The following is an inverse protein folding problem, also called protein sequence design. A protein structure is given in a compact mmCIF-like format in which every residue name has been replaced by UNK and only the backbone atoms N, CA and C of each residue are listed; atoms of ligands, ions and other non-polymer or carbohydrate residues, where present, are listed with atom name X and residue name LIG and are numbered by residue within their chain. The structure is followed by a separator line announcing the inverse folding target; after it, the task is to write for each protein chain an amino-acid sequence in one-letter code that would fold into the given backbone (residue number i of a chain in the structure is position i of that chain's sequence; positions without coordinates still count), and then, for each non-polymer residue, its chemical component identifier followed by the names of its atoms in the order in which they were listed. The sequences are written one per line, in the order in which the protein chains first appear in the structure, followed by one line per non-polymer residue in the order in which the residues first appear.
data_IF_674822139019
#
_entry.id   IF_674822139019
#
_cell.length_a   1.000
_cell.length_b   1.000
_cell.length_c   1.000
_cell.angle_alpha   90.00
_cell.angle_beta   90.00
_cell.angle_gamma   90.00
#
_symmetry.space_group_name_H-M   'P 1'
#
loop_
_entity.id
_entity.type
_entity.pdbx_description
1 polymer ?
#
# COMPACT_ATOMS: atom_id res chain seq x y z
N UNK A 1 24.35 -3.96 15.77
CA UNK A 1 23.08 -4.20 14.89
C UNK A 1 22.00 -3.60 15.65
N UNK A 2 20.56 -3.17 14.71
CA UNK A 2 19.58 -2.67 15.07
C UNK A 2 18.64 -3.83 15.38
N UNK A 3 17.98 -4.21 15.82
CA UNK A 3 16.82 -5.13 15.43
C UNK A 3 15.43 -3.90 14.71
N UNK A 4 15.04 -4.45 14.16
CA UNK A 4 14.28 -3.57 13.22
C UNK A 4 12.72 -4.07 13.60
N UNK A 5 11.78 -3.91 14.57
CA UNK A 5 10.31 -3.73 15.16
C UNK A 5 9.54 -3.28 14.61
N UNK A 6 8.51 -3.52 13.31
CA UNK A 6 6.89 -2.80 13.39
C UNK A 6 5.79 -3.28 14.13
N UNK A 7 5.05 -2.89 14.50
CA UNK A 7 4.29 -3.24 15.61
C UNK A 7 2.85 -2.35 14.97
N UNK A 8 1.64 -2.83 14.99
CA UNK A 8 0.41 -2.46 14.57
C UNK A 8 -0.41 -3.09 15.56
N UNK A 9 -1.06 -3.03 16.77
CA UNK A 9 -1.97 -3.24 17.26
C UNK A 9 -1.75 -4.73 17.65
N UNK A 10 -2.34 -5.60 17.51
CA UNK A 10 -1.86 -7.02 18.01
C UNK A 10 -0.50 -7.63 16.97
N UNK A 11 -0.21 -7.18 15.30
CA UNK A 11 0.13 -7.60 14.31
C UNK A 11 2.31 -6.77 14.68
N UNK A 12 3.25 -8.02 14.86
CA UNK A 12 4.26 -7.43 15.12
C UNK A 12 5.19 -8.28 13.52
N UNK A 13 5.86 -7.24 13.31
CA UNK A 13 6.47 -7.28 11.80
C UNK A 13 8.20 -7.57 12.35
N UNK A 14 8.81 -8.54 12.39
CA UNK A 14 10.31 -8.71 12.47
C UNK A 14 11.00 -8.85 11.43
N UNK A 15 12.65 -7.71 11.37
CA UNK A 15 13.33 -8.38 10.53
C UNK A 15 14.33 -8.47 11.55
N UNK A 16 14.99 -9.93 11.02
CA UNK A 16 15.86 -10.66 11.52
C UNK A 16 17.43 -10.70 10.70
N UNK A 17 17.83 -10.58 10.99
CA UNK A 17 19.59 -10.40 10.23
C UNK A 17 20.37 -11.49 10.24
N UNK A 18 20.19 -12.09 11.39
CA UNK A 18 21.48 -13.29 11.95
C UNK A 18 20.29 -14.08 13.37
N UNK A 19 20.75 -15.88 13.13
CA UNK A 19 20.12 -16.24 14.19
C UNK A 19 20.30 -16.05 15.65
N UNK A 20 20.95 -14.81 16.28
CA UNK A 20 21.52 -14.19 17.14
C UNK A 20 20.24 -13.14 17.33
N UNK A 21 19.83 -12.79 16.57
CA UNK A 21 18.50 -11.85 16.70
C UNK A 21 17.46 -12.50 17.06
N UNK A 22 17.04 -14.08 16.79
CA UNK A 22 16.28 -14.81 16.92
C UNK A 22 16.36 -14.76 18.80
N UNK A 23 17.70 -15.38 19.24
CA UNK A 23 17.49 -15.33 20.18
C UNK A 23 17.15 -14.56 21.42
N UNK A 24 17.74 -13.12 20.94
CA UNK A 24 17.42 -11.55 21.61
C UNK A 24 15.69 -12.05 21.31
N UNK A 25 14.86 -12.23 20.18
CA UNK A 25 13.82 -11.85 20.11
C UNK A 25 13.00 -12.93 21.38
N UNK A 26 13.15 -14.33 21.54
CA UNK A 26 12.77 -15.12 22.07
C UNK A 26 12.80 -14.25 23.64
N UNK A 27 14.08 -14.48 24.30
CA UNK A 27 14.32 -14.03 25.65
C UNK A 27 13.35 -12.61 25.63
N UNK A 28 13.43 -11.22 24.85
CA UNK A 28 12.19 -10.11 25.07
C UNK A 28 11.07 -10.67 25.18
N UNK A 29 10.71 -11.97 24.14
CA UNK A 29 9.21 -12.05 24.15
C UNK A 29 8.55 -12.97 25.41
N UNK A 30 9.61 -13.98 26.51
CA UNK A 30 9.80 -14.63 27.31
C UNK A 30 9.31 -13.83 28.75
N UNK A 31 10.29 -12.57 28.67
CA UNK A 31 9.86 -11.42 29.77
C UNK A 31 8.68 -10.50 29.35
N UNK A 32 8.21 -10.53 28.16
CA UNK A 32 7.04 -9.58 27.71
C UNK A 32 5.99 -11.05 28.45
N UNK A 33 6.15 -11.87 27.96
CA UNK A 33 4.83 -13.05 28.50
C UNK A 33 4.84 -13.26 29.78
N UNK A 34 5.72 -13.27 30.55
CA UNK A 34 5.38 -13.31 32.15
C UNK A 34 5.27 -12.12 32.48
N UNK A 35 5.57 -10.89 32.30
CA UNK A 35 4.83 -9.75 32.53
C UNK A 35 3.34 -9.39 32.04
N UNK A 36 2.94 -9.90 31.10
CA UNK A 36 1.76 -9.50 30.40
C UNK A 36 0.53 -10.40 30.23
N UNK A 37 1.03 -11.96 30.36
CA UNK A 37 0.22 -12.92 29.76
C UNK A 37 0.06 -12.95 28.95
N UNK A 38 0.50 -12.28 27.81
CA UNK A 38 0.39 -12.31 26.00
C UNK A 38 1.07 -13.11 25.76
N UNK A 39 0.81 -13.89 24.75
CA UNK A 39 1.22 -15.60 23.98
C UNK A 39 1.19 -14.90 22.33
N UNK A 40 2.40 -15.54 22.12
CA UNK A 40 2.33 -15.31 20.44
C UNK A 40 1.66 -16.39 20.06
N UNK A 41 0.87 -16.17 19.03
CA UNK A 41 -0.08 -17.59 17.92
C UNK A 41 0.82 -17.97 17.11
N UNK A 42 2.02 -19.04 17.59
CA UNK A 42 2.90 -19.03 16.05
C UNK A 42 2.20 -20.11 15.19
N UNK A 43 1.06 -20.70 15.04
CA UNK A 43 0.29 -21.07 14.10
C UNK A 43 -0.34 -19.79 13.30
N UNK A 44 -0.49 -18.53 13.79
CA UNK A 44 -0.47 -17.81 12.37
C UNK A 44 0.71 -16.73 12.57
N UNK A 45 1.71 -17.32 12.94
CA UNK A 45 2.91 -16.62 12.67
C UNK A 45 3.51 -17.38 11.10
N UNK A 46 3.91 -16.63 10.40
CA UNK A 46 4.30 -16.98 9.11
C UNK A 46 6.18 -15.53 8.93
N UNK A 47 6.75 -16.29 8.41
CA UNK A 47 8.01 -15.91 7.85
C UNK A 47 8.30 -15.75 6.50
N UNK A 48 9.14 -14.84 5.50
CA UNK A 48 9.36 -14.21 4.47
C UNK A 48 10.65 -14.18 4.46
N UNK A 49 11.31 -15.29 3.56
CA UNK A 49 13.22 -15.30 3.41
C UNK A 49 13.36 -14.47 2.74
N UNK A 50 14.06 -13.46 2.59
CA UNK A 50 15.02 -12.49 2.17
C UNK A 50 16.19 -11.94 1.65
N UNK A 51 16.57 -12.06 0.41
CA UNK A 51 18.10 -12.05 0.55
C UNK A 51 18.95 -13.59 -0.05
N UNK A 52 20.07 -13.31 1.00
CA UNK A 52 20.59 -14.71 1.15
C UNK A 52 20.09 -15.46 2.02
N UNK A 53 19.05 -15.73 2.88
CA UNK A 53 18.24 -16.25 3.53
C UNK A 53 17.17 -17.18 2.63
N UNK A 54 17.29 -16.77 1.21
CA UNK A 54 17.09 -17.40 0.88
C UNK A 54 17.28 -18.52 -0.43
N UNK A 55 18.61 -18.78 0.12
CA UNK A 55 19.52 -19.57 -0.46
C UNK A 55 20.07 -20.49 0.72
N UNK A 56 19.71 -20.70 1.54
CA UNK A 56 19.90 -21.30 3.02
C UNK A 56 18.81 -22.84 2.99
N UNK A 57 19.41 -23.66 2.53
CA UNK A 57 18.66 -25.25 2.64
C UNK A 57 18.26 -25.63 3.91
N UNK A 58 18.47 -24.93 4.99
CA UNK A 58 18.29 -25.53 6.39
C UNK A 58 18.05 -24.24 7.18
N UNK A 59 16.94 -23.86 7.42
CA UNK A 59 16.54 -23.32 8.66
C UNK A 59 17.29 -23.49 10.36
N UNK A 60 17.69 -22.28 10.61
CA UNK A 60 18.00 -22.63 12.27
C UNK A 60 16.83 -23.05 13.01
N UNK A 61 16.59 -24.58 13.85
CA UNK A 61 15.89 -24.79 14.53
C UNK A 61 14.84 -24.27 15.07
N UNK A 62 14.95 -22.83 15.73
CA UNK A 62 14.12 -21.89 16.22
C UNK A 62 13.36 -21.56 15.34
N UNK A 63 13.71 -21.61 13.80
CA UNK A 63 13.12 -20.69 12.67
C UNK A 63 12.03 -22.14 12.20
N UNK A 64 12.40 -23.00 12.33
CA UNK A 64 11.60 -24.49 11.93
C UNK A 64 10.02 -24.63 12.19
N UNK A 65 9.18 -24.22 13.49
CA UNK A 65 8.53 -23.74 14.31
C UNK A 65 7.69 -23.09 13.07
N UNK A 66 7.72 -22.06 12.59
CA UNK A 66 7.00 -20.93 11.82
C UNK A 66 7.15 -21.06 10.32
N UNK A 67 5.59 -21.29 10.27
CA UNK A 67 5.26 -21.31 8.64
C UNK A 67 6.49 -20.63 7.35
N UNK A 68 7.30 -20.59 6.71
CA UNK A 68 8.17 -20.56 5.58
C UNK A 68 7.25 -19.78 4.29
N UNK A 69 6.38 -19.02 3.96
CA UNK A 69 6.04 -18.35 2.46
C UNK A 69 6.78 -18.94 1.35
N UNK A 70 6.55 -19.67 0.33
CA UNK A 70 7.35 -20.36 -0.60
C UNK A 70 6.79 -18.66 -1.68
N UNK A 71 5.63 -17.93 -1.29
CA UNK A 71 4.76 -16.62 -1.85
C UNK A 71 5.32 -15.38 -1.10
N UNK A 72 4.42 -14.92 -1.57
CA UNK A 72 3.87 -13.30 -1.10
C UNK A 72 3.45 -13.72 0.83
N UNK A 73 3.91 -13.07 1.10
CA UNK A 73 3.32 -12.94 3.05
C UNK A 73 2.52 -11.61 2.66
N UNK A 74 1.26 -11.83 3.53
CA UNK A 74 0.13 -10.75 3.43
C UNK A 74 0.40 -10.13 5.12
N UNK A 75 0.88 -8.97 4.87
CA UNK A 75 1.20 -8.25 6.21
C UNK A 75 0.08 -6.93 6.30
N UNK A 76 -0.65 -6.18 7.36
CA UNK A 76 -1.14 -5.44 7.12
C UNK A 76 -2.45 -5.16 5.71
N UNK A 77 -2.84 -6.14 4.99
CA UNK A 77 -3.64 -5.98 3.69
C UNK A 77 -2.66 -5.70 2.38
N UNK A 78 -1.21 -5.91 2.85
CA UNK A 78 -0.13 -5.60 1.42
C UNK A 78 0.51 -7.03 1.55
N UNK A 79 0.31 -7.71 0.24
CA UNK A 79 1.24 -8.87 0.04
C UNK A 79 2.70 -8.19 -0.07
N UNK A 80 3.62 -8.64 0.74
CA UNK A 80 5.16 -8.58 0.64
C UNK A 80 5.67 -9.57 0.31
N UNK A 81 6.60 -9.46 -1.08
CA UNK A 81 7.33 -10.51 -1.72
C UNK A 81 9.13 -10.00 -1.84
N UNK A 82 9.77 -11.46 -1.51
CA UNK A 82 11.04 -11.39 -2.10
C UNK A 82 11.67 -11.51 -3.28
N UNK A 83 10.99 -11.55 -4.28
CA UNK A 83 11.15 -11.37 -5.61
C UNK A 83 10.64 -9.73 -6.07
N UNK A 84 9.38 -9.70 -5.73
CA UNK A 84 9.02 -8.87 -6.24
C UNK A 84 8.33 -7.17 -5.75
N UNK A 85 8.98 -6.11 -5.58
CA UNK A 85 8.63 -5.14 -4.73
C UNK A 85 6.75 -4.98 -5.01
N UNK A 86 6.31 -5.18 -6.01
CA UNK A 86 4.58 -5.32 -6.17
C UNK A 86 3.73 -6.47 -6.49
N UNK A 87 3.85 -7.38 -5.75
CA UNK A 87 3.24 -8.55 -6.12
C UNK A 87 1.99 -8.71 -6.83
N UNK A 88 1.41 -9.08 -8.13
CA UNK A 88 0.21 -9.21 -8.36
C UNK A 88 -0.86 -9.38 -7.75
N UNK A 89 -0.81 -9.96 -6.62
CA UNK A 89 -1.51 -10.37 -5.94
C UNK A 89 -2.66 -8.75 -5.29
N UNK A 90 -1.19 -7.95 -4.73
CA UNK A 90 -2.26 -6.67 -4.38
C UNK A 90 -3.00 -5.96 -5.70
N UNK A 91 -3.01 -6.85 -6.66
CA UNK A 91 -3.75 -5.65 -7.87
C UNK A 91 -5.06 -6.28 -8.55
N UNK A 92 -4.75 -7.80 -8.13
CA UNK A 92 -5.67 -8.91 -8.36
C UNK A 92 -6.79 -9.07 -7.35
N UNK A 93 -6.22 -9.18 -6.39
CA UNK A 93 -7.22 -9.13 -5.34
C UNK A 93 -8.45 -7.69 -5.35
N UNK A 94 -7.50 -6.37 -5.40
CA UNK A 94 -8.31 -5.17 -5.06
C UNK A 94 -9.48 -4.91 -6.74
N UNK A 95 -8.64 -5.38 -7.54
CA UNK A 95 -9.43 -5.38 -8.71
C UNK A 95 -11.01 -6.29 -8.61
N UNK A 96 -10.66 -7.44 -8.30
CA UNK A 96 -11.87 -8.21 -8.13
C UNK A 96 -12.85 -7.78 -6.90
N UNK A 97 -12.41 -7.04 -5.57
CA UNK A 97 -13.16 -6.60 -5.03
C UNK A 97 -13.58 -4.61 -4.96
N UNK A 98 -13.26 -4.62 -6.50
CA UNK A 98 -14.01 -3.16 -7.13
C UNK A 98 -15.21 -3.89 -7.95
N UNK A 99 -14.49 -5.14 -8.94
CA UNK A 99 -15.59 -5.11 -10.04
C UNK A 99 -16.87 -6.12 -8.90
N UNK A 100 -16.67 -6.74 -8.22
CA UNK A 100 -17.86 -7.02 -7.12
C UNK A 100 -19.12 -6.11 -6.53
N UNK A 101 -18.17 -5.02 -6.53
CA UNK A 101 -18.95 -3.76 -5.53
C UNK A 101 -19.68 -3.53 -6.49
N UNK A 102 -19.52 -3.17 -7.76
CA UNK A 102 -19.91 -1.95 -8.61
C UNK A 102 -21.16 -3.62 -9.02
N UNK A 103 -20.73 -4.60 -9.74
CA UNK A 103 -21.74 -5.63 -9.89
C UNK A 103 -23.10 -5.63 -8.90
N UNK A 104 -22.59 -5.38 -7.66
CA UNK A 104 -23.74 -5.30 -6.33
C UNK A 104 -24.87 -4.05 -6.87
N UNK A 105 -23.97 -3.21 -6.75
CA UNK A 105 -24.54 -1.48 -7.02
C UNK A 105 -24.90 -1.37 -8.53
N UNK A 106 -24.64 -2.06 -9.30
CA UNK A 106 -25.33 -1.57 -10.49
C UNK A 106 -26.72 -2.51 -10.98
N UNK A 107 -27.27 -3.33 -9.81
CA UNK A 107 -28.41 -3.84 -9.85
C UNK A 107 -29.36 -2.42 -9.13
N UNK A 108 -28.90 -1.59 -8.64
CA UNK A 108 -29.63 -0.33 -7.94
C UNK A 108 -29.63 0.76 -8.65
N UNK A 109 -28.78 0.88 -10.18
CA UNK A 109 -28.68 1.88 -10.85
C UNK A 109 -30.01 2.58 -11.26
N UNK A 110 -30.42 2.19 -11.62
CA UNK A 110 -32.22 2.75 -11.95
C UNK A 110 -32.70 3.65 -10.69
N UNK A 111 -32.31 3.09 -9.91
CA UNK A 111 -33.30 4.10 -8.48
C UNK A 111 -32.08 5.33 -7.95
N UNK A 112 -30.85 4.84 -8.65
CA UNK A 112 -29.79 6.31 -8.18
C UNK A 112 -29.48 7.06 -9.31
N UNK A 113 -29.66 8.39 -8.72
CA UNK A 113 -29.47 9.45 -9.99
C UNK A 113 -28.11 9.50 -10.28
N UNK A 114 -27.41 10.78 -11.04
CA UNK A 114 -26.33 10.27 -11.10
C UNK A 114 -25.37 11.43 -9.83
N UNK A 115 -25.86 11.68 -9.33
CA UNK A 115 -25.33 12.30 -7.33
C UNK A 115 -24.86 10.92 -7.09
N UNK A 116 -26.01 10.05 -6.76
CA UNK A 116 -25.93 9.04 -6.02
C UNK A 116 -24.47 7.97 -6.56
N UNK A 117 -24.91 8.28 -7.66
CA UNK A 117 -23.93 6.85 -8.86
C UNK A 117 -22.47 7.83 -7.91
N UNK A 118 -22.15 8.68 -7.95
CA UNK A 118 -20.51 9.58 -7.78
C UNK A 118 -20.74 8.95 -6.08
N UNK A 119 -21.33 9.47 -5.34
CA UNK A 119 -21.26 8.80 -3.76
C UNK A 119 -21.15 7.42 -3.78
N UNK A 120 -21.94 6.50 -4.16
CA UNK A 120 -21.74 5.08 -3.94
C UNK A 120 -20.04 4.56 -4.84
N UNK A 121 -19.64 5.64 -5.64
CA UNK A 121 -18.45 5.27 -6.25
C UNK A 121 -17.60 5.85 -5.56
N UNK A 122 -17.59 6.87 -4.35
CA UNK A 122 -16.68 7.80 -3.93
C UNK A 122 -16.14 7.02 -2.68
N UNK A 123 -17.80 6.77 -1.76
CA UNK A 123 -17.65 5.88 -0.81
C UNK A 123 -17.66 4.42 -0.46
N UNK A 124 -17.98 4.01 -1.17
CA UNK A 124 -18.26 2.15 -1.58
C UNK A 124 -17.37 1.71 -2.31
N UNK A 125 -16.55 2.17 -3.10
CA UNK A 125 -15.93 1.21 -4.04
C UNK A 125 -14.46 2.18 -4.25
N UNK A 126 -14.48 3.39 -3.89
CA UNK A 126 -12.98 3.73 -4.29
C UNK A 126 -12.21 3.89 -3.21
N UNK A 127 -13.50 4.10 -1.82
CA UNK A 127 -12.64 4.19 -0.58
C UNK A 127 -11.76 2.76 -0.08
N UNK A 128 -11.99 1.53 -1.00
CA UNK A 128 -11.06 0.60 -0.74
C UNK A 128 -10.03 0.76 -1.36
N UNK A 129 -9.72 1.45 -2.31
CA UNK A 129 -8.38 1.00 -2.77
C UNK A 129 -7.46 2.30 -2.44
N UNK A 130 -7.90 3.08 -1.53
CA UNK A 130 -6.51 4.44 -1.21
C UNK A 130 -5.56 3.94 -0.09
N UNK A 131 -6.13 3.04 0.42
CA UNK A 131 -5.37 2.31 1.11
C UNK A 131 -3.48 1.69 0.47
N UNK A 132 -4.10 1.19 -0.01
CA UNK A 132 -3.07 0.63 -1.44
C UNK A 132 -2.18 1.29 -2.13
N UNK A 133 -3.36 2.31 -2.77
CA UNK A 133 -2.54 2.69 -3.68
C UNK A 133 -1.67 4.34 -2.85
N UNK A 134 -1.97 4.26 -1.87
CA UNK A 134 -0.78 5.16 -1.02
C UNK A 134 -0.07 4.39 -0.79
N UNK A 135 0.61 2.99 -0.59
CA UNK A 135 0.92 2.64 -0.13
C UNK A 135 2.12 2.07 -1.12
N UNK A 136 1.43 1.26 -2.20
CA UNK A 136 2.21 0.92 -3.20
C UNK A 136 1.97 1.53 -4.75
N UNK A 137 2.90 1.45 -5.47
CA UNK A 137 3.06 1.85 -6.60
C UNK A 137 2.05 1.10 -7.72
N UNK A 138 0.95 1.80 -8.42
CA UNK A 138 -0.33 0.72 -9.09
C UNK A 138 0.72 0.56 -10.84
N UNK A 139 0.08 -0.99 -10.79
CA UNK A 139 0.57 -1.88 -11.71
C UNK A 139 0.44 -1.23 -13.23
N UNK A 140 1.27 -0.92 -14.22
CA UNK A 140 0.91 -0.22 -15.34
C UNK A 140 -0.67 -0.73 -16.29
N UNK A 141 -1.04 0.04 -16.66
CA UNK A 141 -2.51 -0.06 -17.25
C UNK A 141 -3.96 -0.32 -16.18
N UNK A 142 -3.84 -1.02 -15.07
CA UNK A 142 -4.13 -0.85 -13.59
C UNK A 142 -5.27 0.39 -13.31
N UNK A 143 -4.82 1.72 -13.12
CA UNK A 143 -5.52 2.86 -12.72
C UNK A 143 -6.52 2.80 -14.32
N UNK A 144 -6.08 2.74 -15.51
CA UNK A 144 -7.26 2.87 -16.81
C UNK A 144 -7.80 1.87 -16.37
N UNK A 145 -7.44 1.10 -16.34
CA UNK A 145 -8.53 0.00 -16.72
C UNK A 145 -9.75 0.10 -15.13
N UNK A 146 -9.37 0.30 -14.31
CA UNK A 146 -10.44 1.02 -12.87
C UNK A 146 -11.09 1.72 -13.44
N UNK A 147 -10.16 3.00 -14.07
CA UNK A 147 -11.00 4.62 -14.41
C UNK A 147 -12.13 4.05 -15.74
N UNK A 148 -12.10 3.03 -16.19
CA UNK A 148 -13.49 2.74 -17.73
C UNK A 148 -14.50 2.25 -16.90
N UNK A 149 -13.66 0.80 -15.92
CA UNK A 149 -15.30 0.78 -14.63
C UNK A 149 -15.92 1.08 -14.43
N UNK A 150 -15.30 2.59 -13.58
CA UNK A 150 -16.22 3.53 -12.92
C UNK A 150 -16.84 4.12 -13.67
N UNK A 151 -16.21 4.62 -14.84
CA UNK A 151 -16.98 5.31 -16.18
C UNK A 151 -18.12 4.65 -16.61
N UNK A 152 -18.53 3.33 -17.09
CA UNK A 152 -19.26 2.47 -17.46
C UNK A 152 -20.55 2.31 -16.48
N UNK A 153 -19.90 2.29 -15.17
CA UNK A 153 -21.07 2.06 -14.22
C UNK A 153 -21.64 3.99 -14.00
N UNK A 154 -20.84 4.51 -13.87
CA UNK A 154 -21.26 5.81 -13.73
C UNK A 154 -22.50 6.25 -15.08
N UNK A 155 -22.21 5.75 -16.61
CA UNK A 155 -22.92 6.51 -17.43
C UNK A 155 -24.29 5.54 -17.37
N UNK A 156 -24.13 4.29 -17.05
CA UNK A 156 -24.68 2.87 -17.94
C UNK A 156 -24.52 3.02 -19.66
N UNK A 157 -23.47 2.97 -20.08
CA UNK A 157 -23.64 3.30 -21.79
C UNK A 157 -23.95 4.57 -22.22
N UNK A 158 -24.47 5.65 -21.57
CA UNK A 158 -24.39 7.05 -22.48
C UNK A 158 -23.63 7.99 -21.74
N UNK A 159 -22.78 8.65 -22.50
CA UNK A 159 -21.63 9.28 -22.11
C UNK A 159 -22.31 10.94 -22.25
N UNK A 160 -23.25 11.39 -21.66
CA UNK A 160 -23.62 12.93 -21.60
C UNK A 160 -23.10 13.94 -21.28
N UNK A 161 -21.63 14.11 -20.57
CA UNK A 161 -20.71 15.00 -20.71
C UNK A 161 -19.32 14.73 -20.27
N UNK A 162 -18.04 15.64 -20.75
CA UNK A 162 -16.72 15.22 -20.66
C UNK A 162 -16.18 14.53 -18.96
N UNK A 163 -15.70 14.02 -19.34
CA UNK A 163 -15.46 13.16 -17.66
C UNK A 163 -14.96 14.27 -16.80
N UNK A 164 -14.44 15.33 -17.43
CA UNK A 164 -13.20 15.78 -16.64
C UNK A 164 -14.68 17.20 -15.79
N UNK A 165 -15.47 17.09 -16.67
CA UNK A 165 -17.00 17.62 -15.37
C UNK A 165 -17.38 16.83 -14.41
N UNK A 166 -16.95 15.93 -14.97
CA UNK A 166 -17.40 14.89 -13.64
C UNK A 166 -16.62 15.14 -12.20
N UNK A 167 -15.47 15.27 -12.21
CA UNK A 167 -14.38 15.87 -11.73
C UNK A 167 -14.69 17.25 -10.58
N UNK A 168 -15.60 17.78 -11.25
CA UNK A 168 -15.80 19.11 -10.57
C UNK A 168 -16.30 19.04 -9.29
N UNK A 169 -16.11 20.00 -8.28
CA UNK A 169 -17.36 20.14 -7.92
C UNK A 169 -18.22 20.63 -7.76
N UNK A 170 -19.20 20.20 -6.72
CA UNK A 170 -20.98 20.71 -7.19
C UNK A 170 -20.95 21.75 -7.54
N UNK A 171 -20.78 22.74 -6.84
CA UNK A 171 -20.50 24.16 -6.55
C UNK A 171 -20.06 24.89 -8.31
N UNK A 172 -19.44 23.87 -8.92
CA UNK A 172 -19.30 24.64 -10.25
C UNK A 172 -19.79 23.22 -11.11
N UNK A 173 -20.75 22.62 -10.72
CA UNK A 173 -21.79 22.19 -11.80
C UNK A 173 -21.67 20.34 -11.96
N UNK A 174 -20.04 20.29 -11.39
CA UNK A 174 -19.59 19.02 -11.49
C UNK A 174 -20.39 17.63 -10.30
N UNK A 175 -20.04 16.40 -10.40
CA UNK A 175 -20.91 15.39 -9.49
C UNK A 175 -19.56 15.25 -8.18
N UNK A 176 -18.40 15.93 -8.27
CA UNK A 176 -17.60 15.51 -7.22
C UNK A 176 -16.88 14.32 -7.28
N UNK A 177 -16.64 13.52 -8.70
CA UNK A 177 -16.61 12.39 -8.39
C UNK A 177 -15.00 12.54 -8.79
N UNK A 178 -13.86 11.64 -7.53
CA UNK A 178 -12.69 11.41 -7.20
C UNK A 178 -12.06 11.18 -8.09
N UNK A 179 -10.82 12.01 -9.31
CA UNK A 179 -10.31 11.48 -10.15
C UNK A 179 -9.40 10.21 -9.26
N UNK A 180 -9.11 8.64 -10.04
CA UNK A 180 -7.68 7.94 -9.80
C UNK A 180 -6.54 8.56 -9.51
N UNK A 181 -6.24 9.15 -11.04
CA UNK A 181 -5.08 9.20 -11.23
C UNK A 181 -4.61 11.18 -10.22
N UNK A 182 -5.47 11.76 -10.25
CA UNK A 182 -5.07 12.82 -9.66
C UNK A 182 -5.14 12.34 -7.97
N UNK A 183 -5.79 11.73 -7.12
CA UNK A 183 -5.63 10.92 -6.02
C UNK A 183 -4.22 9.99 -5.82
N UNK A 184 -3.63 9.99 -6.72
CA UNK A 184 -2.02 8.80 -6.75
C UNK A 184 -1.38 9.93 -6.80
N UNK A 185 -1.78 11.09 -7.11
CA UNK A 185 -0.11 12.31 -7.44
C UNK A 185 -0.38 13.11 -5.54
N UNK A 186 -1.68 12.99 -5.36
CA UNK A 186 -1.87 13.75 -3.88
C UNK A 186 -1.08 12.83 -3.07
N UNK A 187 -1.13 11.38 -3.24
CA UNK A 187 -0.68 10.59 -1.84
C UNK A 187 0.82 11.01 -2.31
N UNK A 188 1.48 10.71 -3.30
CA UNK A 188 3.40 10.74 -3.99
C UNK A 188 3.15 12.05 -3.06
N UNK A 189 2.45 13.05 -3.37
CA UNK A 189 3.10 14.58 -3.14
C UNK A 189 3.19 14.50 -1.06
N UNK A 190 2.05 13.96 -0.75
CA UNK A 190 2.13 13.68 0.84
C UNK A 190 3.18 13.34 1.53
N UNK A 191 3.24 12.00 0.55
CA UNK A 191 4.48 11.24 0.91
C UNK A 191 5.70 12.19 1.23
N UNK A 192 5.94 12.95 0.06
CA UNK A 192 7.15 13.49 0.11
C UNK A 192 7.33 14.80 0.70
N UNK A 193 6.13 15.32 0.89
CA UNK A 193 5.78 16.28 2.03
C UNK A 193 6.01 15.84 3.08
N UNK A 194 6.26 14.58 4.13
CA UNK A 194 6.14 13.70 5.17
C UNK A 194 7.89 13.81 4.96
N UNK A 195 8.56 13.13 4.02
CA UNK A 195 10.23 13.30 3.93
C UNK A 195 10.37 14.34 4.43
N UNK A 196 10.30 15.50 3.31
CA UNK A 196 10.95 16.64 3.51
C UNK A 196 10.81 17.46 4.80
N UNK A 197 9.23 17.47 5.22
CA UNK A 197 8.60 18.52 5.99
C UNK A 197 8.62 17.97 7.55
N UNK A 198 8.90 16.36 7.46
CA UNK A 198 8.53 15.97 9.02
C UNK A 198 9.17 16.31 10.09
N UNK A 199 9.45 16.72 10.87
CA UNK A 199 10.58 16.96 12.02
C UNK A 199 10.80 15.10 12.50
N UNK A 200 10.38 14.21 12.47
CA UNK A 200 10.66 13.03 12.62
C UNK A 200 11.48 12.22 12.26
N UNK A 201 12.41 12.09 12.80
CA UNK A 201 13.45 10.91 11.90
C UNK A 201 13.18 9.65 12.18
N UNK A 202 12.32 9.73 11.10
CA UNK A 202 11.21 8.11 11.29
C UNK A 202 12.68 7.51 10.23
N UNK A 203 12.54 5.82 10.89
CA UNK A 203 13.00 4.65 9.98
C UNK A 203 13.23 4.79 8.45
N UNK A 204 11.92 4.79 7.69
CA UNK A 204 11.70 5.06 6.42
C UNK A 204 12.75 6.12 6.00
N UNK A 205 12.27 7.20 6.54
CA UNK A 205 12.77 8.57 5.86
C UNK A 205 14.24 8.59 5.66
N UNK A 206 14.81 8.03 6.77
CA UNK A 206 16.40 7.54 6.54
C UNK A 206 16.71 6.64 5.65
N UNK A 207 16.03 5.75 5.36
CA UNK A 207 16.24 5.01 4.37
C UNK A 207 16.21 5.62 2.77
N UNK A 208 14.87 6.05 2.82
CA UNK A 208 14.91 6.77 1.48
C UNK A 208 15.28 8.26 1.24
N UNK A 209 16.70 8.66 2.54
CA UNK A 209 17.17 9.84 2.03
C UNK A 209 18.46 9.37 1.54
N UNK A 210 19.47 7.68 2.27
CA UNK A 210 19.92 7.48 2.28
C UNK A 210 20.31 6.68 0.46
N UNK A 211 18.90 6.70 0.21
CA UNK A 211 18.85 6.32 -1.20
C UNK A 211 18.96 6.92 -2.29
N UNK A 212 18.23 7.95 -2.02
CA UNK A 212 18.52 9.39 -2.96
C UNK A 212 19.56 10.05 -2.71
N UNK A 213 20.19 9.81 -2.45
CA UNK A 213 22.06 10.15 -2.26
C UNK A 213 22.79 9.23 -3.41
N UNK A 214 22.49 8.09 -3.07
CA UNK A 214 22.90 6.97 -3.51
C UNK A 214 22.66 6.78 -4.82
N UNK A 215 21.15 7.23 -5.68
CA UNK A 215 21.46 6.87 -6.74
C UNK A 215 21.30 8.20 -7.84
N UNK A 216 21.44 9.42 -7.42
CA UNK A 216 21.31 10.71 -7.99
C UNK A 216 22.32 11.80 -7.92
N UNK A 217 23.42 11.84 -7.34
CA UNK A 217 24.50 12.95 -6.76
C UNK A 217 23.60 14.03 -6.25
N UNK A 218 21.89 14.11 -6.74
CA UNK A 218 21.27 15.21 -6.48
C UNK A 218 21.52 15.61 -4.34
N UNK A 219 22.08 16.69 -4.58
CA UNK A 219 22.09 17.15 -3.28
C UNK A 219 20.72 17.59 -2.80
N UNK A 220 20.54 17.06 -1.63
CA UNK A 220 19.26 16.34 -0.91
C UNK A 220 18.86 18.02 -0.60
N UNK A 221 17.42 18.63 -1.29
CA UNK A 221 17.59 20.03 -0.70
C UNK A 221 15.94 20.11 -1.04
N UNK A 222 15.58 20.95 -0.39
CA UNK A 222 14.15 21.04 -0.44
C UNK A 222 13.75 22.27 -2.01
N UNK A 223 14.90 22.81 -2.69
CA UNK A 223 14.67 23.02 -3.82
C UNK A 223 14.41 22.22 -4.88
N UNK A 224 14.12 20.52 -4.89
CA UNK A 224 13.65 19.68 -5.85
C UNK A 224 12.61 19.87 -6.17
N UNK A 225 11.70 20.34 -5.44
CA UNK A 225 9.52 20.54 -5.41
C UNK A 225 10.26 21.86 -6.84
N UNK A 226 11.22 22.43 -6.98
CA UNK A 226 11.54 23.90 -7.65
C UNK A 226 11.51 23.12 -9.12
N UNK A 227 12.53 21.97 -9.57
CA UNK A 227 13.23 21.49 -11.00
C UNK A 227 11.85 21.49 -11.40
N UNK A 228 12.06 22.18 -12.65
CA UNK A 228 10.84 22.01 -13.53
C UNK A 228 10.75 20.19 -14.05
N UNK A 229 9.93 19.96 -14.68
CA UNK A 229 9.85 18.14 -14.97
C UNK A 229 10.30 18.56 -16.45
N UNK A 230 11.58 19.40 -16.78
CA UNK A 230 11.86 19.51 -18.44
C UNK A 230 13.36 19.06 -17.89
N UNK A 231 13.66 18.62 -17.25
CA UNK A 231 15.18 18.51 -16.73
C UNK A 231 15.62 17.04 -16.28
N UNK A 232 14.60 15.94 -16.35
CA UNK A 232 14.83 14.49 -16.26
C UNK A 232 14.92 14.11 -18.01
N UNK A 233 16.14 13.49 -18.29
CA UNK A 233 15.62 12.66 -19.25
C UNK A 233 14.88 11.65 -19.25
#
# INVERSE_FOLDING_TARGET
MRLVLSAYADDVLLVVQDPGDLARVEACQAIYSAASSARVNWVKSSGLAVGDWRQVSSLPPALQTIWWSAGPLLYLGVYLSATHPSPPENWQNLEGGVIERIRRWTRLLRCLSLRGRALVLNQLVLSTLWYRLNTLAPAPGFLTHLRRLILEFFWSGMHWAPVGVLHLPLKEGGQGLKCLFTQVRVFRLQALQRLFYSASSSAWSILVHAFLRRFQGLRYDRQLFYLSPRGFP
#
